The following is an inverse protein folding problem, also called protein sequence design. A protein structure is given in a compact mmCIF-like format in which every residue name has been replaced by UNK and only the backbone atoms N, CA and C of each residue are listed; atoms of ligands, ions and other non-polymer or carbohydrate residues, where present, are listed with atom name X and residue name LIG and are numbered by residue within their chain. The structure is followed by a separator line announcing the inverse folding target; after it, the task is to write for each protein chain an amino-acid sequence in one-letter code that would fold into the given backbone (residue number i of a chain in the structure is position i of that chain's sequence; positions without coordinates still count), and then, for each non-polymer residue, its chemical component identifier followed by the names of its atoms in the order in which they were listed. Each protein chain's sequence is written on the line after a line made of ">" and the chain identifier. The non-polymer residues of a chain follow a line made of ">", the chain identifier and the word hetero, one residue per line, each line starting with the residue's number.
data_IF_353502482636
#
_entry.id   IF_353502482636
#
_cell.length_a   1.000
_cell.length_b   1.000
_cell.length_c   1.000
_cell.angle_alpha   90.00
_cell.angle_beta   90.00
_cell.angle_gamma   90.00
#
_symmetry.space_group_name_H-M   'P 1'
#
loop_
_entity.id
_entity.type
_entity.pdbx_description
1 polymer ?
#
# COMPACT_ATOMS: atom_id res chain seq x y z
N UNK A 1 29.65 42.43 8.52
CA UNK A 1 28.83 41.49 9.72
C UNK A 1 29.10 40.40 9.11
N UNK A 2 29.76 39.27 8.58
CA UNK A 2 29.30 38.06 7.93
C UNK A 2 28.01 37.33 8.43
N UNK A 3 27.41 36.78 8.21
CA UNK A 3 26.27 36.01 8.54
C UNK A 3 27.04 34.89 8.92
N UNK A 4 27.57 34.55 9.74
CA UNK A 4 27.57 33.10 10.31
C UNK A 4 27.15 32.28 10.31
N UNK A 5 26.87 31.77 8.66
CA UNK A 5 25.77 30.66 8.80
C UNK A 5 25.51 29.52 10.06
N UNK A 6 24.78 29.59 10.77
CA UNK A 6 24.13 28.77 11.90
C UNK A 6 24.28 27.07 11.03
N UNK A 7 25.26 26.69 11.13
CA UNK A 7 25.36 25.61 10.31
C UNK A 7 24.56 24.14 11.09
N UNK A 8 24.93 24.29 12.42
CA UNK A 8 23.75 23.02 13.54
C UNK A 8 22.23 23.72 13.22
N UNK A 9 21.79 24.58 13.90
CA UNK A 9 20.39 24.89 12.98
C UNK A 9 19.72 24.77 12.02
N UNK A 10 20.67 24.08 10.63
CA UNK A 10 20.47 24.15 9.16
C UNK A 10 20.36 22.69 9.19
N UNK A 11 21.11 21.73 9.83
CA UNK A 11 21.38 20.91 9.92
C UNK A 11 20.11 19.94 10.75
N UNK A 12 19.72 20.54 12.22
CA UNK A 12 18.57 20.12 12.93
C UNK A 12 17.45 20.38 12.19
N UNK A 13 17.02 21.95 11.51
CA UNK A 13 16.03 21.27 10.66
C UNK A 13 15.53 20.17 9.51
N UNK A 14 17.21 20.09 8.50
CA UNK A 14 16.86 19.00 7.88
C UNK A 14 16.83 17.50 8.66
N UNK A 15 17.12 17.19 9.21
CA UNK A 15 16.65 16.24 10.37
C UNK A 15 15.38 15.87 10.97
N UNK A 16 14.90 17.27 11.41
CA UNK A 16 13.57 17.05 11.68
C UNK A 16 12.84 16.81 10.77
N UNK A 17 12.84 17.05 9.18
CA UNK A 17 12.42 16.91 8.11
C UNK A 17 12.50 15.49 7.64
N UNK A 18 13.80 15.13 7.58
CA UNK A 18 13.91 14.05 7.38
C UNK A 18 13.07 12.75 8.32
N UNK A 19 13.02 12.85 9.40
CA UNK A 19 11.86 11.98 10.32
C UNK A 19 10.77 11.87 10.19
N UNK A 20 9.86 13.41 10.01
CA UNK A 20 9.08 13.49 9.71
C UNK A 20 8.72 12.83 8.22
N UNK A 21 9.27 12.76 7.17
CA UNK A 21 9.06 11.93 6.15
C UNK A 21 9.40 10.81 6.02
N UNK A 22 10.20 10.30 6.66
CA UNK A 22 10.41 8.38 7.04
C UNK A 22 9.03 8.11 7.99
N UNK A 23 8.62 9.10 8.75
CA UNK A 23 7.01 8.68 9.41
C UNK A 23 5.84 8.61 8.36
N UNK A 24 5.79 9.59 7.49
CA UNK A 24 4.87 9.75 6.77
C UNK A 24 4.77 8.47 5.73
N UNK A 25 6.23 8.11 4.92
CA UNK A 25 6.59 6.85 4.36
C UNK A 25 5.84 5.80 4.77
N UNK A 26 6.51 5.48 6.52
CA UNK A 26 5.88 4.21 7.30
C UNK A 26 4.09 4.29 7.24
N UNK A 27 3.06 5.48 7.38
CA UNK A 27 2.52 5.54 7.30
C UNK A 27 1.74 5.08 5.49
N UNK A 28 2.24 5.55 4.89
CA UNK A 28 1.50 4.86 3.43
C UNK A 28 1.66 3.81 3.28
N UNK A 29 2.98 2.93 3.43
CA UNK A 29 2.91 1.72 3.31
C UNK A 29 2.26 1.08 3.94
N UNK A 30 1.64 0.97 5.45
CA UNK A 30 0.76 0.70 6.26
C UNK A 30 -0.28 0.85 5.75
N UNK A 31 -1.01 2.12 5.21
CA UNK A 31 -2.13 2.07 4.28
C UNK A 31 -2.30 1.60 2.82
N UNK A 32 -1.56 1.29 1.98
CA UNK A 32 -1.21 0.67 0.73
C UNK A 32 -1.33 -1.13 1.15
N UNK A 33 -0.68 -1.37 2.40
CA UNK A 33 -0.99 -3.03 2.67
C UNK A 33 -2.41 -3.00 3.10
N UNK A 34 -3.03 -2.11 4.02
CA UNK A 34 -4.54 -2.50 4.32
C UNK A 34 -5.18 -2.23 3.08
N UNK A 35 -4.96 -1.64 1.79
CA UNK A 35 -5.56 -1.27 0.69
C UNK A 35 -5.96 -2.62 0.07
N UNK A 36 -4.21 -2.93 -0.25
CA UNK A 36 -4.19 -4.27 -0.97
C UNK A 36 -4.88 -5.49 -0.39
N UNK A 37 -4.85 -5.70 1.06
CA UNK A 37 -5.89 -6.80 1.65
C UNK A 37 -7.53 -6.73 1.65
N UNK A 38 -7.80 -5.56 1.28
CA UNK A 38 -8.99 -5.26 1.68
C UNK A 38 -9.69 -5.25 -0.27
N UNK A 39 -8.77 -4.64 -1.21
CA UNK A 39 -8.77 -5.17 -2.47
C UNK A 39 -8.52 -6.74 -3.01
N UNK A 40 -7.80 -7.37 -2.31
CA UNK A 40 -7.90 -8.97 -2.53
C UNK A 40 -9.05 -9.54 -2.06
N UNK A 41 -10.08 -9.32 -1.11
CA UNK A 41 -10.78 -9.80 -0.31
C UNK A 41 -12.62 -9.23 -1.20
N UNK A 42 -12.39 -8.17 -2.02
CA UNK A 42 -13.04 -7.77 -2.59
C UNK A 42 -13.46 -8.89 -4.33
N UNK A 43 -11.95 -8.84 -4.60
CA UNK A 43 -11.81 -9.26 -5.58
C UNK A 43 -12.06 -10.69 -5.78
N UNK A 44 -11.72 -11.48 -4.30
CA UNK A 44 -12.41 -13.10 -3.70
C UNK A 44 -13.87 -13.04 -3.91
N UNK A 45 -14.47 -11.69 -3.02
CA UNK A 45 -15.93 -12.21 -3.10
C UNK A 45 -16.40 -11.75 -4.59
N UNK A 46 -16.29 -10.80 -5.51
CA UNK A 46 -16.56 -10.83 -6.97
C UNK A 46 -16.60 -12.21 -7.64
N UNK A 47 -15.96 -12.57 -7.58
CA UNK A 47 -15.15 -14.31 -8.20
C UNK A 47 -15.97 -14.80 -7.23
N UNK A 48 -16.42 -15.44 -6.63
CA UNK A 48 -17.56 -16.35 -5.73
C UNK A 48 -18.68 -15.52 -6.02
N UNK A 49 -18.91 -14.77 -6.22
CA UNK A 49 -20.46 -14.18 -6.56
C UNK A 49 -20.61 -14.38 -8.26
N UNK A 50 -20.06 -14.02 -8.94
CA UNK A 50 -19.86 -14.53 -10.45
C UNK A 50 -19.71 -16.39 -10.71
N UNK A 51 -19.07 -17.01 -9.95
CA UNK A 51 -19.11 -18.40 -9.37
C UNK A 51 -20.68 -19.11 -8.87
N UNK A 52 -21.07 -18.60 -8.30
CA UNK A 52 -22.68 -18.98 -7.73
C UNK A 52 -23.69 -18.40 -8.61
N UNK A 53 -23.36 -17.34 -8.93
CA UNK A 53 -24.43 -16.76 -10.39
C UNK A 53 -24.46 -17.53 -11.61
N UNK A 54 -23.52 -17.89 -12.20
CA UNK A 54 -22.94 -18.63 -13.28
C UNK A 54 -23.21 -20.62 -12.89
N UNK A 55 -23.47 -20.67 -12.03
CA UNK A 55 -23.63 -21.90 -11.54
C UNK A 55 -21.92 -23.22 -11.62
N UNK A 56 -21.05 -22.17 -11.92
CA UNK A 56 -19.86 -22.62 -11.72
C UNK A 56 -19.30 -23.33 -10.61
N UNK A 57 -18.24 -24.68 -10.75
CA UNK A 57 -17.94 -24.92 -9.59
C UNK A 57 -15.74 -24.74 -9.91
N UNK A 58 -15.39 -24.96 -8.62
CA UNK A 58 -13.83 -24.35 -8.60
C UNK A 58 -13.36 -25.00 -9.41
N UNK A 59 -13.70 -26.39 -9.94
CA UNK A 59 -13.26 -27.40 -11.00
C UNK A 59 -13.47 -26.47 -12.66
N UNK A 60 -14.27 -26.24 -12.97
CA UNK A 60 -14.57 -25.75 -14.22
C UNK A 60 -13.94 -24.04 -14.40
N UNK A 61 -13.83 -23.80 -13.13
CA UNK A 61 -13.06 -22.42 -13.10
C UNK A 61 -11.52 -22.94 -13.45
N UNK A 62 -10.94 -23.32 -12.43
CA UNK A 62 -9.39 -23.96 -12.50
C UNK A 62 -8.67 -24.90 -13.60
N UNK A 63 -9.84 -25.01 -14.37
CA UNK A 63 -9.82 -25.90 -15.52
C UNK A 63 -9.68 -24.51 -16.72
N UNK A 64 -10.20 -23.33 -16.48
CA UNK A 64 -10.32 -22.31 -17.77
C UNK A 64 -8.79 -21.37 -17.46
N UNK A 65 -8.59 -21.46 -16.36
CA UNK A 65 -7.04 -21.14 -16.10
C UNK A 65 -5.84 -21.75 -16.41
N UNK A 66 -6.09 -23.03 -15.95
CA UNK A 66 -4.87 -24.22 -16.23
C UNK A 66 -4.59 -24.78 -18.10
N UNK A 67 -5.33 -23.91 -19.08
CA UNK A 67 -5.30 -23.89 -20.46
C UNK A 67 -3.68 -24.64 -21.16
#
# INVERSE_FOLDING_TARGET
>A
MARKVNYEEKISALEAKIEKKQNEIKALKGKLGELKSAKAKEDYKELMEYMVTNNLSAEEVLSSIKG
#
